data_IF_560749821727
#
_entry.id   IF_560749821727
#
_cell.length_a   1.000
_cell.length_b   1.000
_cell.length_c   1.000
_cell.angle_alpha   90.00
_cell.angle_beta   90.00
_cell.angle_gamma   90.00
#
_symmetry.space_group_name_H-M   'P 1'
#
loop_
_entity.id
_entity.type
_entity.pdbx_description
1 polymer ?
#
# COMPACT_ATOMS: atom_id res chain seq x y z
N UNK A 1 -15.94 -0.30 -23.71
CA UNK A 1 -15.44 0.65 -22.75
C UNK A 1 -16.00 0.17 -20.98
N UNK A 2 -15.02 -0.77 -20.60
CA UNK A 2 -15.39 -1.19 -19.16
C UNK A 2 -14.60 -0.07 -18.15
N UNK A 3 -15.52 0.59 -17.82
CA UNK A 3 -15.41 1.27 -16.47
C UNK A 3 -14.84 0.34 -15.23
N UNK A 4 -13.39 0.07 -15.19
CA UNK A 4 -13.08 -0.56 -13.77
C UNK A 4 -13.59 0.14 -12.89
N UNK A 5 -14.34 0.06 -12.11
CA UNK A 5 -14.90 0.64 -10.77
C UNK A 5 -13.65 0.50 -9.22
N UNK A 6 -12.56 1.63 -9.70
CA UNK A 6 -11.73 1.75 -8.50
C UNK A 6 -12.42 1.30 -7.27
N UNK A 7 -11.96 0.13 -6.42
CA UNK A 7 -12.96 -0.36 -5.37
C UNK A 7 -12.35 0.68 -4.05
N UNK A 8 -13.01 1.37 -3.49
CA UNK A 8 -12.84 2.04 -1.88
C UNK A 8 -12.07 1.09 -0.91
N UNK A 9 -10.89 1.83 -0.10
CA UNK A 9 -10.60 1.10 0.86
C UNK A 9 -11.84 -0.07 1.47
N UNK A 10 -13.18 0.26 1.74
CA UNK A 10 -13.87 -0.28 2.76
C UNK A 10 -14.69 -1.30 1.92
N UNK A 11 -14.68 -1.40 1.02
CA UNK A 11 -14.81 -2.98 -0.12
C UNK A 11 -13.63 -3.67 0.00
N UNK A 12 -12.38 -3.22 -0.07
CA UNK A 12 -11.53 -4.01 -0.61
C UNK A 12 -10.89 -4.90 0.40
N UNK A 13 -10.77 -4.26 1.69
CA UNK A 13 -10.20 -4.87 3.05
C UNK A 13 -11.41 -4.94 4.17
N UNK A 14 -11.22 -6.40 5.02
CA UNK A 14 -9.94 -7.01 4.69
C UNK A 14 -9.61 -7.91 3.93
N UNK A 15 -8.44 -8.10 3.39
CA UNK A 15 -8.21 -9.23 2.22
C UNK A 15 -7.12 -9.75 2.54
N UNK A 16 -7.36 -11.05 1.98
CA UNK A 16 -6.27 -11.77 1.94
C UNK A 16 -5.58 -12.17 0.46
N UNK A 17 -4.38 -12.19 0.46
CA UNK A 17 -3.79 -11.74 -0.81
C UNK A 17 -3.43 -13.37 -1.32
N UNK A 18 -4.76 -13.70 -1.94
CA UNK A 18 -4.34 -15.47 -2.46
C UNK A 18 -3.94 -15.42 -3.74
N UNK A 19 -3.92 -16.90 -4.41
CA UNK A 19 -3.56 -16.78 -5.92
C UNK A 19 -4.55 -16.13 -6.25
N UNK A 20 -5.69 -16.19 -6.38
CA UNK A 20 -7.05 -15.69 -7.02
C UNK A 20 -6.53 -13.66 -7.31
N UNK A 21 -6.08 -13.50 -6.39
CA UNK A 21 -5.75 -12.54 -6.63
C UNK A 21 -4.29 -11.72 -6.68
N UNK A 22 -4.03 -11.06 -7.94
CA UNK A 22 -2.71 -11.18 -8.68
C UNK A 22 -2.19 -9.70 -8.20
N UNK A 23 -3.24 -8.46 -7.84
CA UNK A 23 -2.64 -7.59 -7.63
C UNK A 23 -4.11 -6.88 -6.47
N UNK A 24 -3.81 -6.37 -5.40
CA UNK A 24 -4.88 -5.47 -5.09
C UNK A 24 -4.74 -3.92 -5.18
N UNK A 25 -5.65 -3.18 -6.09
CA UNK A 25 -5.33 -1.73 -6.39
C UNK A 25 -6.98 -1.05 -5.62
N UNK A 26 -6.39 -0.08 -4.39
CA UNK A 26 -7.29 0.62 -3.93
C UNK A 26 -7.15 2.01 -3.56
N UNK A 27 -8.42 3.08 -3.83
CA UNK A 27 -7.87 4.34 -3.96
C UNK A 27 -8.11 4.64 -2.70
N UNK A 28 -7.07 5.60 -2.32
CA UNK A 28 -6.87 6.18 -0.85
C UNK A 28 -6.68 7.79 -0.67
N UNK A 29 -7.60 8.30 0.13
CA UNK A 29 -7.73 9.79 -0.19
C UNK A 29 -6.61 10.31 0.92
N UNK A 30 -6.11 11.14 0.64
CA UNK A 30 -4.80 11.89 1.30
C UNK A 30 -5.23 12.96 2.12
N UNK A 31 -4.70 13.14 3.09
CA UNK A 31 -5.04 13.83 4.13
C UNK A 31 -5.12 15.28 3.42
N UNK A 32 -4.16 15.90 2.76
CA UNK A 32 -4.42 17.16 2.10
C UNK A 32 -3.32 17.56 0.81
N UNK A 33 -3.59 17.92 0.05
CA UNK A 33 -2.98 17.95 -1.35
C UNK A 33 -2.27 19.70 -1.86
N UNK A 34 -1.50 19.82 -2.33
CA UNK A 34 -0.47 21.24 -2.51
C UNK A 34 0.07 21.34 -1.38
N UNK A 35 0.69 20.89 -0.40
CA UNK A 35 1.97 20.94 0.78
C UNK A 35 2.25 21.95 0.12
N UNK A 36 3.39 22.69 0.85
CA UNK A 36 3.80 23.86 0.82
C UNK A 36 5.26 23.21 1.29
N UNK A 37 6.63 23.49 1.03
CA UNK A 37 8.00 22.98 1.37
C UNK A 37 8.44 23.01 2.56
N UNK A 38 8.15 23.64 3.06
CA UNK A 38 7.98 23.69 4.92
C UNK A 38 6.73 22.60 5.01
N UNK A 39 5.79 22.37 5.11
CA UNK A 39 5.04 21.41 5.53
C UNK A 39 5.59 19.75 5.61
N UNK A 40 6.44 20.11 4.19
CA UNK A 40 7.23 18.60 3.45
C UNK A 40 8.18 18.11 4.51
N UNK A 41 8.66 19.19 4.64
CA UNK A 41 10.00 19.22 5.67
C UNK A 41 9.47 19.01 7.71
N UNK A 42 8.20 19.44 7.77
CA UNK A 42 7.97 19.10 8.58
C UNK A 42 7.19 17.52 9.33
N UNK A 43 6.41 17.66 8.10
CA UNK A 43 5.37 16.07 8.43
C UNK A 43 5.93 15.40 7.00
N UNK A 44 6.27 14.04 7.11
CA UNK A 44 6.00 13.14 5.91
C UNK A 44 4.57 12.04 5.51
N UNK A 45 4.39 12.85 4.60
CA UNK A 45 3.31 12.24 4.08
C UNK A 45 3.36 10.04 3.96
N UNK A 46 2.69 9.45 4.66
CA UNK A 46 2.92 8.06 4.79
C UNK A 46 1.80 7.51 4.51
N UNK A 47 2.45 6.10 3.84
CA UNK A 47 1.35 5.60 3.66
C UNK A 47 1.26 4.41 4.41
N UNK A 48 0.13 3.84 5.41
CA UNK A 48 0.17 2.92 6.38
C UNK A 48 -0.65 1.49 6.10
N UNK A 49 -0.09 0.15 5.63
CA UNK A 49 -0.60 -0.51 5.13
C UNK A 49 -0.99 -1.72 6.81
N UNK A 50 -2.17 -1.42 7.82
CA UNK A 50 -2.56 -2.03 8.74
C UNK A 50 -3.14 -3.35 8.82
N UNK A 51 -3.09 -3.78 10.15
CA UNK A 51 -3.49 -5.44 10.28
C UNK A 51 -2.86 -6.55 9.21
N UNK A 52 -1.72 -6.61 8.96
CA UNK A 52 -1.12 -7.22 8.27
C UNK A 52 -0.93 -8.53 9.95
N UNK A 53 -1.84 -9.62 9.04
CA UNK A 53 -1.58 -10.66 9.59
C UNK A 53 -0.61 -11.77 8.80
N UNK A 54 -0.28 -12.38 9.57
CA UNK A 54 0.76 -13.19 8.59
C UNK A 54 1.13 -14.33 9.19
N UNK A 55 1.41 -15.59 8.51
CA UNK A 55 2.02 -17.29 9.22
C UNK A 55 3.31 -16.94 9.32
N UNK A 56 3.68 -17.13 10.61
CA UNK A 56 5.33 -16.76 10.83
C UNK A 56 6.49 -17.65 10.50
N UNK A 57 6.26 -18.54 9.75
CA UNK A 57 6.62 -19.75 9.18
C UNK A 57 6.96 -19.69 7.85
N UNK A 58 5.98 -19.14 7.16
CA UNK A 58 6.05 -19.03 5.88
C UNK A 58 6.65 -17.65 5.05
N UNK A 59 7.33 -17.68 4.46
CA UNK A 59 8.33 -16.89 3.25
C UNK A 59 7.45 -16.29 2.86
N UNK A 60 7.35 -14.72 3.02
CA UNK A 60 6.20 -14.23 1.67
C UNK A 60 6.52 -12.91 1.88
N UNK A 61 6.66 -11.79 0.45
CA UNK A 61 6.74 -11.08 -0.15
C UNK A 61 5.30 -10.63 -0.67
N UNK A 62 5.37 -8.90 -0.51
CA UNK A 62 4.28 -8.24 -1.47
C UNK A 62 5.36 -6.67 -1.72
N UNK A 63 4.93 -6.43 -2.72
CA UNK A 63 5.37 -5.02 -3.41
C UNK A 63 4.07 -3.77 -3.08
N UNK A 64 4.97 -2.54 -3.17
CA UNK A 64 3.49 -1.11 -2.72
C UNK A 64 4.26 -0.54 -3.71
N UNK A 65 3.00 0.11 -4.55
CA UNK A 65 3.68 1.11 -5.83
C UNK A 65 2.30 1.60 -5.40
N UNK A 66 2.41 3.46 -5.65
CA UNK A 66 1.83 4.62 -5.62
C UNK A 66 1.82 4.89 -7.10
N UNK A 67 0.41 5.21 -7.94
CA UNK A 67 -0.24 5.20 -9.27
C UNK A 67 -1.15 7.21 -9.00
N UNK A 68 -1.03 7.70 -9.83
CA UNK A 68 -2.14 8.93 -10.08
C UNK A 68 -3.31 8.52 -10.00
N UNK A 69 -4.52 9.27 -9.46
CA UNK A 69 -5.77 8.45 -9.50
C UNK A 69 -6.23 8.64 -10.74
N UNK A 70 -6.26 8.90 -11.78
CA UNK A 70 -6.55 8.83 -13.06
C UNK A 70 -6.47 7.94 -13.87
N UNK A 71 -5.11 7.23 -13.30
CA UNK A 71 -4.90 6.07 -14.71
C UNK A 71 -4.74 4.72 -13.87
N UNK A 72 -5.64 4.16 -14.08
CA UNK A 72 -6.31 2.70 -13.74
C UNK A 72 -5.33 2.02 -14.67
N UNK A 73 -5.12 2.50 -15.65
CA UNK A 73 -4.22 1.66 -16.94
C UNK A 73 -3.18 2.01 -17.15
N UNK A 74 -2.27 2.68 -15.60
CA UNK A 74 -0.92 3.35 -16.06
C UNK A 74 0.24 2.69 -16.69
N UNK A 75 0.69 2.69 -17.39
CA UNK A 75 2.09 2.87 -17.69
C UNK A 75 3.16 2.85 -17.17
N UNK A 76 4.84 2.07 -16.98
CA UNK A 76 5.29 2.24 -16.07
C UNK A 76 5.91 3.54 -15.76
N UNK A 77 5.52 4.49 -16.51
CA UNK A 77 5.69 5.85 -16.08
C UNK A 77 4.74 6.66 -15.24
N UNK A 78 4.03 6.00 -14.96
CA UNK A 78 3.00 6.62 -13.83
C UNK A 78 2.51 5.41 -12.32
N UNK A 79 4.01 4.89 -12.12
CA UNK A 79 4.15 4.03 -11.31
C UNK A 79 5.39 3.92 -10.26
N UNK A 80 5.54 4.78 -9.22
CA UNK A 80 6.49 4.27 -8.38
C UNK A 80 6.43 3.79 -7.23
N UNK A 81 7.32 2.81 -6.66
CA UNK A 81 8.05 2.11 -6.44
C UNK A 81 8.01 2.46 -4.63
N UNK A 82 7.28 2.54 -3.83
CA UNK A 82 7.16 2.45 -2.47
C UNK A 82 8.03 2.10 -1.29
N UNK A 83 8.11 0.41 -1.44
CA UNK A 83 8.51 -0.50 -0.79
C UNK A 83 8.02 -1.55 -0.91
N UNK A 84 8.61 -2.80 -0.02
CA UNK A 84 8.28 -4.05 0.21
C UNK A 84 7.77 -4.64 2.11
N UNK A 85 7.24 -5.44 2.10
CA UNK A 85 6.90 -6.39 2.99
C UNK A 85 7.33 -7.59 2.71
N UNK A 86 8.35 -8.46 3.83
CA UNK A 86 9.20 -9.31 4.04
C UNK A 86 8.92 -10.20 5.34
N UNK A 87 7.97 -11.03 5.20
CA UNK A 87 8.24 -12.43 6.04
C UNK A 87 9.24 -13.12 6.32
N UNK A 88 10.05 -13.39 6.88
CA UNK A 88 11.25 -14.56 6.87
C UNK A 88 10.77 -15.25 8.28
N UNK A 89 10.79 -16.51 7.43
CA UNK A 89 10.42 -17.75 8.36
C UNK A 89 11.22 -17.62 9.71
N UNK A 90 10.04 -17.95 10.96
CA UNK A 90 11.10 -18.17 12.35
C UNK A 90 10.30 -18.50 13.05
N UNK A 91 11.07 -20.36 13.46
CA UNK A 91 10.27 -20.85 14.79
C UNK A 91 10.51 -20.50 16.09
N UNK A 92 9.44 -20.19 16.89
CA UNK A 92 9.04 -19.44 17.54
C UNK A 92 7.78 -20.06 18.70
N UNK A 93 8.31 -20.71 20.04
CA UNK A 93 7.92 -21.77 20.76
C UNK A 93 6.38 -20.81 21.30
N UNK A 94 5.49 -19.92 20.56
CA UNK A 94 4.10 -19.51 20.98
C UNK A 94 3.89 -18.77 19.61
N UNK A 95 2.46 -18.78 18.99
CA UNK A 95 2.20 -18.12 18.45
C UNK A 95 2.39 -18.27 16.66
N UNK A 96 1.20 -19.04 16.08
CA UNK A 96 1.40 -19.22 14.85
C UNK A 96 1.95 -18.01 13.58
N UNK A 97 0.72 -16.64 14.26
CA UNK A 97 0.83 -15.60 13.23
C UNK A 97 0.91 -14.70 13.93
N UNK A 98 1.82 -13.77 13.14
CA UNK A 98 2.35 -12.26 13.84
C UNK A 98 1.21 -10.99 12.89
N UNK A 99 1.07 -10.17 13.91
CA UNK A 99 0.05 -8.67 13.77
C UNK A 99 0.77 -7.76 13.67
N UNK A 100 1.64 -7.01 12.76
CA UNK A 100 2.18 -6.34 12.22
C UNK A 100 1.33 -4.84 11.31
N UNK A 101 2.49 -3.26 11.33
CA UNK A 101 1.92 -2.86 10.37
C UNK A 101 3.08 -2.77 9.21
N UNK A 102 2.76 -2.09 7.71
CA UNK A 102 3.99 -1.16 7.36
C UNK A 102 3.77 0.07 6.95
N UNK A 103 4.88 1.12 7.19
CA UNK A 103 4.59 2.31 6.89
C UNK A 103 5.74 2.83 6.00
N UNK A 104 5.32 3.39 4.74
CA UNK A 104 6.22 3.97 3.76
C UNK A 104 6.24 5.38 3.28
N UNK A 105 7.29 6.49 3.59
CA UNK A 105 6.47 7.50 3.23
C UNK A 105 6.78 7.64 1.26
N UNK A 106 6.19 8.80 1.00
CA UNK A 106 5.12 8.79 0.07
C UNK A 106 5.70 10.16 -0.48
N UNK A 107 6.14 11.02 0.26
CA UNK A 107 6.23 12.61 0.17
C UNK A 107 6.84 13.35 -1.04
N UNK A 108 8.22 12.51 -1.30
CA UNK A 108 9.35 12.70 -2.50
C UNK A 108 8.36 12.09 -3.96
N UNK A 109 7.75 10.98 -3.16
CA UNK A 109 6.85 10.09 -4.77
C UNK A 109 5.54 10.94 -5.20
N UNK A 110 5.30 11.60 -4.30
CA UNK A 110 4.16 12.26 -5.05
C UNK A 110 4.52 13.48 -5.42
N UNK A 111 5.76 13.84 -5.70
CA UNK A 111 6.41 14.93 -6.28
C UNK A 111 6.93 14.57 -7.87
N UNK A 112 7.44 13.25 -7.45
CA UNK A 112 8.01 12.69 -9.04
C UNK A 112 6.81 12.04 -9.33
N UNK A 113 5.81 11.71 -9.13
CA UNK A 113 4.51 11.49 -9.95
C UNK A 113 3.53 12.67 -10.66
N UNK A 114 4.28 13.91 -10.06
CA UNK A 114 3.17 15.39 -10.28
C UNK A 114 1.78 15.13 -9.64
N UNK A 115 1.42 14.34 -8.74
CA UNK A 115 0.59 13.90 -7.80
C UNK A 115 -0.11 14.85 -6.72
N UNK A 116 0.80 15.91 -6.97
CA UNK A 116 0.43 16.68 -5.47
C UNK A 116 -0.86 17.27 -4.99
N UNK A 117 -1.43 17.65 -6.59
CA UNK A 117 -2.62 18.07 -6.69
C UNK A 117 -3.80 17.36 -6.11
N UNK A 118 -3.84 16.22 -6.18
CA UNK A 118 -4.69 14.80 -6.59
C UNK A 118 -4.95 14.81 -4.86
N UNK A 119 -6.60 14.28 -4.96
CA UNK A 119 -7.29 14.51 -3.51
C UNK A 119 -6.78 13.00 -2.94
N UNK A 120 -7.10 12.18 -4.18
CA UNK A 120 -6.29 10.44 -3.63
C UNK A 120 -5.38 10.06 -4.49
N UNK A 121 -4.66 9.07 -3.77
CA UNK A 121 -4.21 7.73 -4.96
C UNK A 121 -4.43 6.47 -5.50
N UNK A 122 -4.26 5.77 -6.59
CA UNK A 122 -4.07 4.58 -6.56
C UNK A 122 -2.85 3.93 -5.64
N UNK A 123 -3.31 2.89 -4.76
CA UNK A 123 -1.93 2.32 -3.70
C UNK A 123 -1.86 0.74 -4.72
N UNK A 124 -1.06 0.44 -5.28
CA UNK A 124 -1.42 -0.99 -5.34
C UNK A 124 -0.18 -2.00 -5.01
N UNK A 125 -1.19 -3.31 -4.21
CA UNK A 125 -0.34 -4.05 -3.38
C UNK A 125 0.27 -5.47 -4.68
N UNK A 126 1.06 -5.50 -4.97
CA UNK A 126 1.43 -7.09 -5.81
C UNK A 126 2.01 -8.03 -4.44
N UNK A 127 1.64 -9.09 -4.86
CA UNK A 127 2.23 -10.05 -3.92
C UNK A 127 3.00 -10.63 -5.15
N UNK A 128 4.56 -11.07 -4.03
CA UNK A 128 5.48 -11.78 -5.22
C UNK A 128 5.39 -12.93 -4.70
N UNK A 129 5.51 -14.05 -3.38
CA UNK A 129 5.17 -15.30 -2.99
C UNK A 129 4.74 -15.76 -2.06
N UNK A 130 4.20 -16.23 -1.37
CA UNK A 130 3.50 -16.79 -0.15
C UNK A 130 2.45 -15.85 0.63
N UNK A 131 1.50 -15.49 -1.01
CA UNK A 131 0.61 -14.50 -0.82
C UNK A 131 -0.61 -15.26 0.27
N UNK A 132 -0.49 -16.64 0.16
CA UNK A 132 -1.84 -17.36 1.01
C UNK A 132 -1.97 -17.42 2.47
N UNK A 133 -0.42 -16.76 2.47
CA UNK A 133 -0.40 -16.94 4.27
C UNK A 133 -0.58 -15.34 4.82
N UNK A 134 -0.78 -14.31 4.49
CA UNK A 134 -0.96 -12.90 4.53
C UNK A 134 -2.58 -12.45 4.71
N UNK A 135 -3.03 -11.36 5.69
CA UNK A 135 -4.67 -11.14 5.35
C UNK A 135 -3.95 -9.15 5.72
N UNK A 136 -4.53 -8.78 4.77
CA UNK A 136 -4.14 -7.05 5.32
C UNK A 136 -5.24 -6.35 6.03
N UNK A 137 -5.79 -5.33 6.51
CA UNK A 137 -6.42 -5.12 7.29
C UNK A 137 -7.35 -3.92 6.94
N UNK A 138 -6.14 -3.04 6.44
CA UNK A 138 -6.83 -1.99 5.47
C UNK A 138 -5.74 -1.27 5.08
N UNK A 139 -5.68 -0.20 4.36
CA UNK A 139 -4.33 0.98 4.24
C UNK A 139 -5.03 2.14 4.18
N UNK A 140 -4.24 3.11 4.75
CA UNK A 140 -4.75 4.65 4.24
C UNK A 140 -3.42 5.50 4.51
N UNK A 141 -3.21 6.95 4.21
CA UNK A 141 -2.28 7.76 3.87
C UNK A 141 -2.65 8.51 5.63
N UNK A 142 -1.51 9.14 6.07
CA UNK A 142 -1.53 9.92 7.46
C UNK A 142 -0.22 10.46 7.28
N UNK A 143 0.04 11.95 8.16
CA UNK A 143 0.79 12.35 8.43
C UNK A 143 2.30 11.86 9.47
N UNK A 144 3.48 11.92 9.42
CA UNK A 144 3.96 11.18 10.54
C UNK A 144 4.72 12.34 10.34
N UNK A 145 5.50 12.79 11.88
CA UNK A 145 6.29 13.98 12.16
C UNK A 145 7.57 13.09 13.07
#
# INVERSE_FOLDING_TARGET
MATETLDSVAIVFPRKLDEVVKVVKVVVKRPKKLRSKREKEEDEEVVVVEGIEVERDVSMKFDVFINDEDDAASGPEKTEFAGSFMNVPRKHKHGKKIRTGLRLGITELLEDLGAEDDKSVLVTSVPRYGSDAITIGGVKIEFDS
#
